data_IF_139212760604
#
_entry.id   IF_139212760604
#
_cell.length_a   1.000
_cell.length_b   1.000
_cell.length_c   1.000
_cell.angle_alpha   90.00
_cell.angle_beta   90.00
_cell.angle_gamma   90.00
#
_symmetry.space_group_name_H-M   'P 1'
#
loop_
_entity.id
_entity.type
_entity.pdbx_description
1 polymer ?
#
# COMPACT_ATOMS: atom_id res chain seq x y z
N UNK A 1 9.70 12.11 1.12
CA UNK A 1 9.45 10.99 1.66
C UNK A 1 7.54 10.50 1.66
N UNK A 2 6.30 11.21 1.48
CA UNK A 2 5.45 10.85 1.42
C UNK A 2 4.96 10.41 0.01
N UNK A 3 5.81 10.78 -1.13
CA UNK A 3 5.16 10.03 -2.31
C UNK A 3 6.22 8.85 -2.94
N UNK A 4 7.16 8.76 -1.90
CA UNK A 4 8.05 7.55 -1.75
C UNK A 4 7.39 6.29 -1.50
N UNK A 5 6.69 6.92 -0.36
CA UNK A 5 5.64 5.80 0.42
C UNK A 5 4.59 5.52 -0.26
N UNK A 6 3.93 6.20 -1.19
CA UNK A 6 2.66 6.21 -1.66
C UNK A 6 3.46 4.98 -2.85
N UNK A 7 4.31 5.32 -3.59
CA UNK A 7 5.00 4.49 -4.84
C UNK A 7 4.80 3.32 -4.27
N UNK A 8 5.61 2.89 -3.08
CA UNK A 8 5.67 1.96 -2.61
C UNK A 8 4.96 1.02 -2.20
N UNK A 9 3.72 1.75 -1.82
CA UNK A 9 2.57 0.99 -1.19
C UNK A 9 1.97 0.34 -2.32
N UNK A 10 1.95 1.37 -3.37
CA UNK A 10 1.12 1.00 -4.70
C UNK A 10 1.89 -0.30 -5.40
N UNK A 11 3.23 -0.11 -5.26
CA UNK A 11 3.98 -1.25 -5.76
C UNK A 11 3.87 -2.78 -5.04
N UNK A 12 3.77 -2.73 -4.09
CA UNK A 12 3.37 -3.54 -3.52
C UNK A 12 2.03 -4.48 -2.83
N UNK A 13 1.38 -3.59 -3.35
CA UNK A 13 -0.26 -3.97 -3.72
C UNK A 13 -0.23 -4.80 -5.31
N UNK A 14 0.67 -4.07 -6.17
CA UNK A 14 0.70 -4.89 -7.33
C UNK A 14 1.44 -6.08 -6.82
N UNK A 15 2.34 -6.39 -7.02
CA UNK A 15 3.09 -7.54 -6.61
C UNK A 15 2.30 -8.61 -5.74
N UNK A 16 1.61 -8.05 -4.39
CA UNK A 16 0.08 -8.81 -4.01
C UNK A 16 -0.53 -9.41 -4.78
N UNK A 17 -0.87 -8.43 -5.55
CA UNK A 17 -2.14 -8.61 -6.40
C UNK A 17 -1.43 -9.72 -7.61
N UNK A 18 -0.23 -9.87 -8.35
CA UNK A 18 0.21 -11.05 -9.12
C UNK A 18 0.29 -12.25 -8.40
N UNK A 19 0.82 -12.19 -6.85
CA UNK A 19 0.84 -13.16 -6.12
C UNK A 19 -0.56 -14.14 -5.88
N UNK A 20 -1.89 -13.38 -5.65
CA UNK A 20 -2.98 -13.94 -5.64
C UNK A 20 -3.23 -14.81 -7.06
N UNK A 21 -2.90 -13.86 -8.11
CA UNK A 21 -3.30 -14.84 -9.35
C UNK A 21 -2.72 -15.77 -9.84
N UNK A 22 -1.37 -15.76 -9.62
CA UNK A 22 -0.69 -17.20 -10.19
C UNK A 22 -0.28 -17.98 -8.66
N UNK A 23 -1.50 -17.91 -7.70
CA UNK A 23 -1.68 -18.72 -6.67
C UNK A 23 -1.82 -20.11 -7.28
N UNK A 24 -0.46 -21.38 -7.21
CA UNK A 24 -1.15 -22.59 -7.14
C UNK A 24 -1.20 -23.18 -5.79
N UNK A 25 -0.83 -22.50 -5.16
CA UNK A 25 -1.04 -23.17 -3.46
C UNK A 25 -2.02 -22.27 -2.69
N UNK A 26 -2.49 -22.76 -1.71
CA UNK A 26 -2.79 -22.07 -0.67
C UNK A 26 -2.02 -20.95 0.12
N UNK A 27 -0.29 -21.62 0.92
CA UNK A 27 0.25 -20.15 1.35
C UNK A 27 0.73 -19.63 0.62
N UNK A 28 0.88 -19.74 -0.75
CA UNK A 28 1.25 -18.58 -2.07
C UNK A 28 -0.17 -17.61 -1.97
N UNK A 29 -1.53 -17.98 -1.75
CA UNK A 29 -2.55 -17.27 -2.17
C UNK A 29 -2.53 -16.53 -0.50
N UNK A 30 -2.31 -16.86 0.88
CA UNK A 30 -2.68 -16.61 1.73
C UNK A 30 -1.06 -15.66 1.63
N UNK A 31 -0.25 -15.41 1.78
CA UNK A 31 1.33 -14.57 1.67
C UNK A 31 0.84 -13.26 0.47
N UNK A 32 0.21 -13.73 -0.48
CA UNK A 32 -0.14 -13.12 -1.85
C UNK A 32 -1.53 -11.77 -1.29
N UNK A 33 -2.29 -12.40 -0.58
CA UNK A 33 -3.46 -11.72 0.38
C UNK A 33 -2.98 -10.84 1.76
N UNK A 34 -2.07 -11.17 2.31
CA UNK A 34 -1.30 -10.64 3.16
C UNK A 34 -0.54 -9.50 2.66
N UNK A 35 0.31 -9.56 1.86
CA UNK A 35 0.92 -8.41 1.25
C UNK A 35 0.37 -7.34 0.31
N UNK A 36 -0.69 -7.94 0.08
CA UNK A 36 -2.02 -6.92 -0.96
C UNK A 36 -2.57 -5.84 0.33
N UNK A 37 -2.94 -6.94 1.43
CA UNK A 37 -3.89 -6.14 2.84
C UNK A 37 -3.14 -5.21 3.30
N UNK A 38 -1.54 -5.48 3.29
CA UNK A 38 -0.52 -4.60 3.95
C UNK A 38 -0.38 -3.34 3.09
N UNK A 39 -0.10 -3.21 1.84
CA UNK A 39 0.04 -2.44 0.91
C UNK A 39 -0.94 -1.44 0.79
N UNK A 40 -2.17 -2.01 1.27
CA UNK A 40 -3.33 -1.04 1.30
C UNK A 40 -3.47 -0.27 1.92
N UNK A 41 -3.11 -1.06 3.47
CA UNK A 41 -3.12 0.05 4.68
C UNK A 41 -1.79 0.69 4.54
N UNK A 42 -0.68 0.71 3.88
CA UNK A 42 0.07 1.88 3.77
C UNK A 42 -0.17 2.60 2.96
N UNK A 43 -0.91 2.59 2.19
CA UNK A 43 -1.55 3.16 0.71
C UNK A 43 -2.16 4.56 1.62
N UNK A 44 -3.44 3.66 2.40
CA UNK A 44 -4.44 4.41 3.20
C UNK A 44 -3.36 5.65 4.14
N UNK A 45 -2.26 4.62 5.15
CA UNK A 45 -1.32 6.09 5.71
C UNK A 45 -0.90 7.16 5.02
N UNK A 46 -0.47 6.72 4.07
CA UNK A 46 0.14 7.73 2.91
C UNK A 46 -0.96 8.89 3.00
N UNK A 47 -2.07 8.29 2.26
CA UNK A 47 -2.44 9.64 2.01
C UNK A 47 -3.33 10.12 2.82
N UNK A 48 -3.46 9.65 4.04
CA UNK A 48 -4.02 10.41 5.57
C UNK A 48 -2.80 11.52 5.87
N UNK A 49 -1.73 10.98 5.80
CA UNK A 49 -0.47 11.49 5.86
C UNK A 49 -0.32 12.91 5.10
N UNK A 50 -0.54 12.84 4.17
CA UNK A 50 -0.72 13.74 2.70
C UNK A 50 -1.53 15.20 2.97
N UNK A 51 -2.57 14.70 3.90
CA UNK A 51 -3.49 14.97 3.81
C UNK A 51 -3.01 16.11 5.18
N UNK A 52 -2.51 15.77 6.09
CA UNK A 52 -2.64 16.44 7.59
C UNK A 52 -1.35 16.77 7.05
N UNK A 53 -0.33 17.00 6.11
CA UNK A 53 0.48 17.60 5.66
C UNK A 53 -0.39 19.38 4.85
N UNK A 54 -0.71 18.82 3.69
CA UNK A 54 -1.63 20.16 3.20
C UNK A 54 -2.12 21.37 4.30
N UNK A 55 -2.91 20.43 5.11
CA UNK A 55 -3.79 21.13 6.58
C UNK A 55 -3.02 21.85 7.13
N UNK A 56 -1.67 21.08 7.22
CA UNK A 56 -0.66 22.15 8.40
C UNK A 56 -0.02 23.20 7.66
N UNK A 57 0.32 22.80 6.10
CA UNK A 57 0.84 23.83 4.93
C UNK A 57 -0.10 24.80 5.01
N UNK A 58 -1.59 24.50 5.02
CA UNK A 58 -2.56 25.92 5.01
C UNK A 58 -2.98 26.73 6.41
N UNK A 59 -2.33 26.23 7.41
CA UNK A 59 -2.45 26.81 8.76
C UNK A 59 -1.07 27.79 8.64
N UNK A 60 0.10 27.81 7.84
CA UNK A 60 1.11 28.38 8.04
C UNK A 60 1.16 29.73 7.14
#
# INVERSE_FOLDING_TARGET
>A
MKIAVFALALIQMAIGLMFIVEAESVPRLTLGTISFGLGSVCFALAVVIGKLDEIRSNQR
#
